data_IF_627183305337
#
_entry.id   IF_627183305337
#
_cell.length_a   1.000
_cell.length_b   1.000
_cell.length_c   1.000
_cell.angle_alpha   90.00
_cell.angle_beta   90.00
_cell.angle_gamma   90.00
#
_symmetry.space_group_name_H-M   'P 1'
#
loop_
_entity.id
_entity.type
_entity.pdbx_description
1 polymer ?
#
# COMPACT_ATOMS: atom_id res chain seq x y z
N UNK A 1 -21.08 9.48 18.21
CA UNK A 1 -20.72 10.97 19.33
C UNK A 1 -19.75 11.27 18.25
N UNK A 2 -19.88 12.83 18.21
CA UNK A 2 -18.95 13.67 17.29
C UNK A 2 -18.15 14.02 18.71
N UNK A 3 -17.24 13.31 18.01
CA UNK A 3 -15.86 13.58 19.29
C UNK A 3 -14.70 14.97 18.78
N UNK A 4 -14.69 15.84 19.19
CA UNK A 4 -14.15 16.84 18.80
C UNK A 4 -12.69 16.61 18.53
N UNK A 5 -12.16 17.40 17.62
CA UNK A 5 -10.41 16.85 17.11
C UNK A 5 -9.29 16.84 18.30
N UNK A 6 -10.12 18.10 19.43
CA UNK A 6 -9.33 18.63 20.62
C UNK A 6 -8.82 17.37 21.33
N UNK A 7 -10.11 16.23 21.28
CA UNK A 7 -9.79 15.60 22.23
C UNK A 7 -9.00 14.12 22.08
N UNK A 8 -9.16 14.09 20.75
CA UNK A 8 -8.08 13.13 20.16
C UNK A 8 -6.80 13.40 19.61
N UNK A 9 -6.63 14.80 19.89
CA UNK A 9 -5.16 15.44 19.95
C UNK A 9 -4.52 15.01 21.63
N UNK A 10 -5.45 15.09 22.00
CA UNK A 10 -5.31 14.88 23.77
C UNK A 10 -5.33 13.76 23.87
N UNK A 11 -6.26 12.67 23.62
CA UNK A 11 -6.02 11.12 24.15
C UNK A 11 -4.57 10.63 23.45
N UNK A 12 -4.17 11.21 21.66
CA UNK A 12 -2.90 10.96 21.33
C UNK A 12 -1.66 11.59 21.58
N UNK A 13 -1.63 12.56 22.96
CA UNK A 13 -1.07 13.33 23.52
C UNK A 13 -0.02 13.78 22.37
N UNK A 14 -0.82 14.67 21.70
CA UNK A 14 -0.28 15.95 20.94
C UNK A 14 -1.20 17.09 21.17
N UNK A 15 -1.49 17.13 22.28
CA UNK A 15 -2.21 18.53 22.83
C UNK A 15 -1.84 19.90 22.63
N UNK A 16 -0.10 19.71 22.06
CA UNK A 16 0.52 20.88 21.72
C UNK A 16 0.41 21.57 20.67
N UNK A 17 -0.33 20.52 19.77
CA UNK A 17 -0.63 21.31 18.46
C UNK A 17 -2.05 21.64 18.35
N UNK A 18 -3.10 21.53 19.51
CA UNK A 18 -4.79 21.93 19.04
C UNK A 18 -4.79 23.52 18.44
N UNK A 19 -3.77 24.11 19.45
CA UNK A 19 -4.09 25.74 18.88
C UNK A 19 -3.59 25.82 17.40
N UNK A 20 -2.59 25.69 17.24
CA UNK A 20 -1.79 25.29 15.77
C UNK A 20 -3.56 24.64 14.46
N UNK A 21 -3.75 23.65 15.32
CA UNK A 21 -5.07 23.37 14.25
C UNK A 21 -6.24 24.32 14.28
N UNK A 22 -6.50 25.01 15.68
CA UNK A 22 -7.78 26.22 15.44
C UNK A 22 -7.18 27.29 14.63
N UNK A 23 -5.76 28.04 14.81
CA UNK A 23 -5.13 28.92 13.91
C UNK A 23 -5.13 28.49 12.22
N UNK A 24 -4.92 27.60 11.77
CA UNK A 24 -5.26 27.24 10.50
C UNK A 24 -6.38 26.58 10.34
N UNK A 25 -7.34 26.90 11.01
CA UNK A 25 -9.08 26.18 10.94
C UNK A 25 -9.23 25.35 10.27
N UNK A 26 -8.93 24.49 10.89
CA UNK A 26 -9.10 22.48 10.90
C UNK A 26 -10.46 22.28 11.24
N UNK A 27 -11.58 21.66 10.71
CA UNK A 27 -12.65 21.29 11.05
C UNK A 27 -12.64 20.14 11.32
N UNK A 28 -13.42 19.63 12.07
CA UNK A 28 -13.68 17.96 12.10
C UNK A 28 -13.06 17.03 10.56
N UNK A 29 -13.97 17.35 9.52
CA UNK A 29 -13.82 16.72 7.99
C UNK A 29 -12.31 16.88 8.09
N UNK A 30 -11.71 18.45 7.92
CA UNK A 30 -10.32 18.41 7.48
C UNK A 30 -9.28 17.95 8.39
N UNK A 31 -9.77 17.58 9.63
CA UNK A 31 -8.72 16.45 10.54
C UNK A 31 -8.68 14.92 9.80
N UNK A 32 -9.94 14.59 9.62
CA UNK A 32 -9.72 13.42 9.04
C UNK A 32 -9.70 12.76 7.74
N UNK A 33 -9.36 14.03 6.83
CA UNK A 33 -9.50 13.76 5.37
C UNK A 33 -7.79 14.65 4.84
N UNK A 34 -7.24 15.57 6.00
CA UNK A 34 -6.48 15.87 5.42
C UNK A 34 -5.38 14.97 4.60
N UNK A 35 -4.35 15.54 3.64
CA UNK A 35 -3.62 14.66 3.15
C UNK A 35 -2.28 15.24 3.89
N UNK A 36 -1.29 13.75 4.20
CA UNK A 36 -0.21 14.00 4.69
C UNK A 36 0.60 15.00 4.74
N UNK A 37 1.11 16.21 3.39
CA UNK A 37 2.01 17.31 3.27
C UNK A 37 1.09 18.37 4.44
N UNK A 38 0.11 18.17 4.53
CA UNK A 38 -0.66 18.98 5.11
C UNK A 38 -0.30 19.12 6.45
N UNK A 39 -0.61 17.59 6.99
CA UNK A 39 -0.07 17.00 8.35
C UNK A 39 1.42 17.96 8.88
N UNK A 40 2.13 17.04 7.86
CA UNK A 40 3.78 18.00 7.89
C UNK A 40 3.82 19.60 8.18
N UNK A 41 2.61 20.11 7.99
CA UNK A 41 2.72 21.68 8.04
C UNK A 41 2.78 22.02 8.96
N UNK A 42 1.71 20.66 9.73
CA UNK A 42 0.78 20.72 11.20
C UNK A 42 1.64 20.45 12.30
N UNK A 43 2.29 19.16 11.76
CA UNK A 43 3.17 18.40 12.69
C UNK A 43 4.41 18.37 12.29
N UNK A 44 5.38 18.91 12.43
CA UNK A 44 6.46 18.77 11.49
C UNK A 44 7.44 17.90 12.46
N UNK A 45 6.97 17.21 13.46
CA UNK A 45 8.09 16.50 14.12
C UNK A 45 7.83 15.11 14.01
N UNK A 46 8.87 14.74 13.04
CA UNK A 46 8.40 12.92 12.04
C UNK A 46 7.75 12.15 13.23
N UNK A 47 7.91 12.18 14.90
CA UNK A 47 7.54 10.85 15.70
C UNK A 47 5.92 11.02 16.24
N UNK A 48 5.82 12.68 16.07
CA UNK A 48 4.22 13.10 16.29
C UNK A 48 3.17 12.81 15.31
N UNK A 49 4.09 13.08 14.03
CA UNK A 49 3.23 13.18 12.91
C UNK A 49 2.93 11.73 12.67
N UNK A 50 4.04 10.60 13.12
CA UNK A 50 3.59 9.32 12.14
C UNK A 50 2.60 8.72 13.66
N UNK A 51 2.78 9.29 14.78
CA UNK A 51 1.70 8.58 16.17
C UNK A 51 0.54 9.40 15.10
N UNK A 52 0.74 10.97 14.75
CA UNK A 52 -0.99 11.32 14.22
C UNK A 52 -1.46 10.32 13.02
N UNK A 53 -0.70 9.62 12.30
CA UNK A 53 -1.19 9.51 10.72
C UNK A 53 -1.71 7.49 11.50
N UNK A 54 -1.08 7.06 12.04
CA UNK A 54 -1.32 5.81 12.25
C UNK A 54 -2.77 6.01 13.37
N UNK A 55 -3.26 6.71 14.43
CA UNK A 55 -4.05 6.80 14.87
C UNK A 55 -5.93 7.49 14.25
N UNK A 56 -5.13 7.77 13.61
CA UNK A 56 -6.22 8.62 12.70
C UNK A 56 -6.71 7.54 11.27
N UNK A 57 -5.39 6.89 10.73
CA UNK A 57 -5.90 5.78 10.00
C UNK A 57 -6.78 4.41 10.99
N UNK A 58 -6.74 4.39 12.25
CA UNK A 58 -7.79 3.48 13.00
C UNK A 58 -8.61 4.41 13.44
N UNK A 59 -9.25 5.39 13.46
CA UNK A 59 -10.47 6.21 14.23
C UNK A 59 -11.33 5.78 12.49
N UNK A 60 -10.46 6.16 11.27
CA UNK A 60 -11.03 5.89 9.76
C UNK A 60 -11.82 4.44 9.95
N UNK A 61 -11.20 3.31 10.22
CA UNK A 61 -11.53 2.11 10.33
C UNK A 61 -12.34 2.00 11.29
N UNK A 62 -12.45 2.52 12.13
CA UNK A 62 -13.66 1.83 13.11
C UNK A 62 -15.22 3.18 12.47
N UNK A 63 -14.83 4.00 12.10
CA UNK A 63 -16.16 4.79 11.27
C UNK A 63 -16.95 4.17 10.46
N UNK A 64 -15.86 3.37 9.68
CA UNK A 64 -16.38 2.36 8.35
C UNK A 64 -17.35 1.15 9.19
N UNK A 65 -16.72 0.34 10.05
CA UNK A 65 -17.10 -0.76 10.90
C UNK A 65 -18.33 -0.24 11.69
N UNK A 66 -18.31 0.70 11.52
CA UNK A 66 -20.01 1.67 12.94
C UNK A 66 -20.69 1.91 11.31
N UNK A 67 -20.82 2.35 10.43
CA UNK A 67 -21.71 2.09 9.71
C UNK A 67 -22.08 1.16 9.00
N UNK A 68 -21.56 -0.47 8.33
CA UNK A 68 -21.62 -1.16 8.44
C UNK A 68 -22.56 -2.18 9.23
N UNK A 69 -22.52 -2.23 10.51
CA UNK A 69 -23.13 -2.24 11.40
C UNK A 69 -25.00 -1.76 11.77
N UNK A 70 -24.96 -0.32 10.80
CA UNK A 70 -26.43 -0.05 10.72
C UNK A 70 -27.37 -0.16 9.70
N UNK A 71 -27.33 -1.03 8.83
CA UNK A 71 -27.90 -1.23 7.80
C UNK A 71 -28.50 -2.76 7.46
N UNK A 72 -27.77 -3.84 8.15
CA UNK A 72 -28.86 -5.23 8.16
C UNK A 72 -29.37 -5.57 9.33
N UNK A 73 -30.69 -5.06 9.23
CA UNK A 73 -32.20 -5.97 9.20
C UNK A 73 -33.16 -5.46 8.38
N UNK A 74 -33.01 -6.31 7.42
CA UNK A 74 -34.54 -7.09 6.62
C UNK A 74 -34.17 -8.70 6.18
N UNK A 75 -34.51 -9.52 6.71
CA UNK A 75 -34.50 -10.81 6.34
C UNK A 75 -35.47 -10.80 4.71
N UNK A 76 -35.11 -11.56 4.46
CA UNK A 76 -35.77 -12.73 3.34
C UNK A 76 -35.87 -13.36 1.78
N UNK A 77 -35.96 -14.29 1.96
CA UNK A 77 -36.49 -14.91 0.33
C UNK A 77 -35.94 -15.85 -0.32
N UNK A 78 -35.01 -17.07 -0.42
CA UNK A 78 -34.69 -17.79 -1.33
C UNK A 78 -36.02 -18.06 -1.70
N UNK A 79 -36.05 -18.21 -2.86
CA UNK A 79 -36.90 -19.17 -4.22
C UNK A 79 -36.60 -20.31 -5.27
N UNK A 80 -35.92 -21.23 -5.10
CA UNK A 80 -35.88 -22.73 -5.78
C UNK A 80 -36.96 -21.72 -7.21
N UNK A 81 -36.10 -22.52 -8.61
CA UNK A 81 -37.07 -22.80 -9.39
C UNK A 81 -35.63 -23.69 -9.87
N UNK A 82 -35.72 -25.42 -9.74
CA UNK A 82 -35.00 -26.43 -10.91
C UNK A 82 -36.28 -26.64 -11.82
N UNK A 83 -35.19 -26.62 -13.12
CA UNK A 83 -35.65 -27.04 -14.42
C UNK A 83 -34.59 -27.96 -15.06
N UNK A 84 -34.75 -29.19 -15.05
CA UNK A 84 -34.05 -30.05 -15.26
C UNK A 84 -34.37 -30.51 -17.16
N UNK A 85 -33.15 -30.70 -17.96
CA UNK A 85 -32.81 -31.63 -18.94
C UNK A 85 -31.60 -31.84 -19.20
N UNK A 86 -30.72 -33.32 -18.97
CA UNK A 86 -29.33 -33.74 -19.21
C UNK A 86 -29.67 -34.50 -20.75
N UNK A 87 -29.14 -34.06 -21.70
CA UNK A 87 -28.37 -34.42 -22.69
C UNK A 87 -26.85 -34.35 -22.74
N UNK A 88 -26.84 -35.74 -22.71
CA UNK A 88 -24.78 -36.00 -23.04
C UNK A 88 -24.30 -35.86 -23.69
N UNK A 89 -23.28 -34.70 -23.96
CA UNK A 89 -22.13 -34.68 -24.80
C UNK A 89 -20.77 -34.14 -24.39
N UNK A 90 -19.58 -35.17 -24.15
CA UNK A 90 -18.91 -35.29 -24.07
C UNK A 90 -17.43 -34.04 -24.07
N UNK A 91 -17.28 -33.17 -24.10
CA UNK A 91 -15.45 -32.88 -23.89
C UNK A 91 -15.46 -31.99 -22.95
N UNK A 92 -14.82 -31.94 -22.13
CA UNK A 92 -14.12 -30.84 -21.40
C UNK A 92 -14.58 -29.08 -21.37
N UNK A 93 -15.32 -28.63 -19.98
CA UNK A 93 -15.70 -27.52 -19.37
C UNK A 93 -15.44 -27.56 -18.37
N UNK A 94 -14.31 -27.42 -18.10
CA UNK A 94 -13.93 -27.37 -16.58
C UNK A 94 -13.29 -25.76 -16.69
N UNK A 95 -14.14 -25.39 -15.67
CA UNK A 95 -14.03 -24.02 -15.25
C UNK A 95 -13.24 -22.65 -16.27
N UNK A 96 -14.31 -21.40 -16.55
CA UNK A 96 -13.91 -20.29 -17.37
C UNK A 96 -13.58 -19.20 -16.25
N UNK A 97 -14.29 -19.47 -15.33
CA UNK A 97 -14.47 -18.19 -14.26
C UNK A 97 -13.50 -17.83 -13.07
N UNK A 98 -12.10 -18.59 -12.86
CA UNK A 98 -11.28 -18.84 -12.25
C UNK A 98 -10.26 -17.73 -11.95
N UNK A 99 -10.55 -16.94 -13.60
CA UNK A 99 -9.01 -15.57 -13.94
C UNK A 99 -9.54 -14.66 -13.21
N UNK A 100 -8.60 -14.21 -12.67
CA UNK A 100 -8.26 -12.65 -11.82
C UNK A 100 -8.61 -13.23 -10.65
N UNK A 101 -9.05 -14.02 -10.42
CA UNK A 101 -9.59 -14.26 -8.64
C UNK A 101 -8.88 -13.72 -7.61
N UNK A 102 -7.59 -13.67 -7.41
CA UNK A 102 -6.27 -13.63 -6.81
C UNK A 102 -6.15 -12.08 -6.79
N UNK A 103 -6.40 -11.58 -7.86
CA UNK A 103 -6.49 -9.83 -8.22
C UNK A 103 -7.59 -9.05 -7.55
N UNK A 104 -8.74 -10.18 -7.77
CA UNK A 104 -9.52 -9.51 -6.92
C UNK A 104 -10.08 -9.51 -5.53
N UNK A 105 -9.25 -10.32 -5.22
CA UNK A 105 -9.63 -10.77 -3.51
C UNK A 105 -8.09 -9.48 -3.17
N UNK A 106 -7.25 -9.13 -3.69
CA UNK A 106 -6.28 -7.95 -3.23
C UNK A 106 -6.55 -7.28 -3.66
N UNK A 107 -7.81 -6.90 -4.63
CA UNK A 107 -7.88 -4.84 -4.80
C UNK A 107 -9.23 -4.85 -3.92
N UNK A 108 -10.07 -5.89 -2.89
CA UNK A 108 -10.89 -6.30 -2.39
C UNK A 108 -10.48 -5.53 -1.00
N UNK A 109 -9.58 -5.71 -0.25
CA UNK A 109 -9.06 -5.35 0.64
C UNK A 109 -8.89 -3.91 0.68
N UNK A 110 -9.23 -3.27 -0.29
CA UNK A 110 -8.72 -1.69 -0.35
C UNK A 110 -10.28 -0.82 -0.92
N UNK A 111 -10.17 0.37 -0.06
CA UNK A 111 -11.31 0.87 -0.67
C UNK A 111 -11.12 1.44 -1.90
N UNK A 112 -9.35 1.65 -2.43
CA UNK A 112 -9.45 2.25 -3.80
C UNK A 112 -8.96 1.13 -5.05
N UNK A 113 -8.40 -0.32 -4.44
CA UNK A 113 -9.10 -1.13 -4.86
C UNK A 113 -10.14 -1.67 -5.47
N UNK A 114 -10.99 -1.86 -4.60
CA UNK A 114 -12.76 -1.78 -4.54
C UNK A 114 -13.11 -1.09 -5.60
N UNK A 115 -12.73 0.37 -5.75
CA UNK A 115 -13.44 1.75 -6.85
C UNK A 115 -12.71 1.22 -8.48
N UNK A 116 -11.15 0.47 -8.11
CA UNK A 116 -10.68 -0.18 -9.66
C UNK A 116 -11.73 -1.08 -10.25
N UNK A 117 -11.95 -1.77 -9.16
CA UNK A 117 -13.00 -2.83 -9.68
C UNK A 117 -14.26 -2.64 -10.31
N UNK A 118 -14.46 -1.27 -9.91
CA UNK A 118 -16.25 -1.25 -10.74
C UNK A 118 -15.73 -0.36 -12.21
N UNK A 119 -14.33 -0.15 -12.40
CA UNK A 119 -14.38 0.24 -13.66
C UNK A 119 -14.20 -0.56 -14.74
N UNK A 120 -14.26 -0.64 -16.31
CA UNK A 120 -14.12 -0.92 -17.33
C UNK A 120 -13.22 -1.01 -17.61
N UNK A 121 -12.24 -0.20 -17.87
CA UNK A 121 -11.17 0.85 -18.59
C UNK A 121 -10.62 1.28 -17.59
N UNK A 122 -9.08 1.11 -17.32
CA UNK A 122 -7.92 1.79 -16.48
C UNK A 122 -7.32 2.81 -17.15
N UNK A 123 -7.19 3.86 -16.40
CA UNK A 123 -6.67 4.90 -16.51
C UNK A 123 -5.01 4.33 -15.92
N UNK A 124 -4.41 5.32 -16.80
CA UNK A 124 -2.74 5.36 -16.29
C UNK A 124 -2.34 5.13 -14.44
N UNK A 125 -3.15 5.93 -13.64
CA UNK A 125 -3.29 6.06 -12.59
C UNK A 125 -3.65 4.81 -11.70
N UNK A 126 -4.68 4.23 -12.22
CA UNK A 126 -5.44 3.15 -11.91
C UNK A 126 -4.34 2.22 -12.10
N UNK A 127 -3.63 2.01 -13.37
CA UNK A 127 -2.57 0.71 -13.24
C UNK A 127 -1.31 0.72 -12.51
N UNK A 128 -1.35 1.86 -11.95
CA UNK A 128 -0.22 2.22 -11.03
C UNK A 128 -0.15 1.63 -9.84
N UNK A 129 -1.81 2.09 -9.39
CA UNK A 129 -2.09 1.23 -8.11
C UNK A 129 -2.12 0.23 -8.01
N UNK A 130 -2.52 -0.26 -8.93
CA UNK A 130 -2.80 -2.27 -9.29
C UNK A 130 -1.35 -2.43 -9.14
N UNK A 131 -0.37 -2.21 -9.91
CA UNK A 131 1.07 -2.82 -10.00
C UNK A 131 1.50 -2.30 -8.60
N UNK A 132 1.12 -0.90 -7.61
CA UNK A 132 1.64 -1.17 -6.05
C UNK A 132 1.22 -2.31 -5.59
N UNK A 133 -0.26 -2.54 -5.48
CA UNK A 133 -0.68 -3.17 -4.73
C UNK A 133 -0.64 -4.60 -4.87
N UNK A 134 0.21 -5.60 -6.01
CA UNK A 134 0.46 -6.55 -6.63
C UNK A 134 2.11 -6.73 -5.64
N UNK A 135 2.96 -5.54 -5.63
CA UNK A 135 4.52 -5.41 -5.39
C UNK A 135 3.84 -5.65 -4.18
N UNK A 136 3.53 -4.91 -3.31
CA UNK A 136 3.81 -5.05 -2.17
C UNK A 136 3.27 -6.16 -1.23
N UNK A 137 2.31 -6.97 -2.31
CA UNK A 137 1.46 -8.14 -1.58
C UNK A 137 2.91 -9.53 -1.79
N UNK A 138 3.51 -9.15 -3.04
CA UNK A 138 4.60 -9.98 -3.64
C UNK A 138 5.83 -9.92 -2.86
N UNK A 139 5.92 -8.78 -1.73
CA UNK A 139 7.49 -8.42 -0.95
C UNK A 139 6.67 -8.60 0.32
N UNK A 140 5.71 -8.72 0.71
CA UNK A 140 5.19 -8.80 1.95
C UNK A 140 5.20 -10.87 1.87
N UNK A 141 5.13 -11.44 1.34
CA UNK A 141 5.02 -12.58 0.56
C UNK A 141 6.69 -12.96 0.84
N UNK A 142 7.49 -12.20 0.03
CA UNK A 142 8.74 -12.99 -0.09
C UNK A 142 9.52 -11.83 -0.78
N UNK A 143 11.32 -11.66 -0.06
CA UNK A 143 12.18 -10.78 -0.32
C UNK A 143 12.43 -11.14 -1.97
N UNK A 144 12.39 -11.77 -2.48
CA UNK A 144 12.78 -12.39 -3.93
C UNK A 144 11.31 -12.54 -5.03
N UNK A 145 11.25 -11.95 -5.85
CA UNK A 145 10.07 -12.12 -6.07
C UNK A 145 10.76 -12.59 -7.73
N UNK A 146 10.11 -13.64 -8.26
CA UNK A 146 10.13 -14.22 -9.24
C UNK A 146 9.95 -13.91 -10.80
N UNK A 147 10.09 -13.95 -11.88
CA UNK A 147 10.10 -13.54 -12.90
C UNK A 147 8.35 -14.63 -13.56
N UNK A 148 7.97 -16.24 -13.09
CA UNK A 148 7.09 -16.45 -13.23
C UNK A 148 6.24 -15.66 -12.28
N UNK A 149 5.99 -15.43 -11.16
CA UNK A 149 5.14 -14.15 -10.71
C UNK A 149 4.62 -13.03 -11.08
N UNK A 150 5.47 -12.03 -11.77
CA UNK A 150 5.36 -11.72 -12.59
C UNK A 150 4.88 -11.57 -13.81
N UNK A 151 4.58 -12.56 -14.12
CA UNK A 151 3.79 -13.36 -15.44
C UNK A 151 2.80 -13.76 -15.16
N UNK A 152 2.67 -14.81 -14.07
CA UNK A 152 0.70 -14.40 -13.03
C UNK A 152 0.49 -13.67 -12.85
N UNK A 153 0.68 -12.58 -12.16
CA UNK A 153 0.11 -11.23 -12.11
C UNK A 153 -0.46 -10.70 -13.30
N UNK A 154 0.17 -9.95 -14.58
CA UNK A 154 0.29 -9.55 -15.63
C UNK A 154 -1.22 -10.57 -15.90
N UNK A 155 -0.93 -11.55 -16.09
CA UNK A 155 -2.38 -12.89 -16.66
C UNK A 155 -3.35 -12.67 -15.44
N UNK A 156 -3.60 -12.56 -14.51
CA UNK A 156 -4.66 -12.11 -13.54
C UNK A 156 -5.20 -10.61 -13.80
N UNK A 157 -4.35 -9.92 -14.30
CA UNK A 157 -5.12 -8.11 -14.56
C UNK A 157 -6.07 -8.68 -15.88
N UNK A 158 -5.10 -9.04 -16.62
CA UNK A 158 -5.70 -9.34 -17.86
C UNK A 158 -6.97 -10.30 -17.87
N UNK A 159 -7.09 -11.01 -16.88
CA UNK A 159 -8.27 -12.08 -16.49
C UNK A 159 -9.64 -11.04 -15.77
N UNK A 160 -9.01 -10.16 -15.64
CA UNK A 160 -9.91 -9.22 -14.46
C UNK A 160 -10.54 -7.57 -15.43
N UNK A 161 -9.30 -7.44 -16.61
CA UNK A 161 -9.44 -6.12 -17.49
C UNK A 161 -9.29 -6.90 -18.71
N UNK A 162 -10.98 -7.00 -19.39
CA UNK A 162 -10.54 -7.30 -20.92
C UNK A 162 -9.61 -6.62 -22.01
N UNK A 163 -9.64 -4.96 -21.67
CA UNK A 163 -8.68 -4.10 -22.55
C UNK A 163 -7.32 -4.16 -22.03
N UNK A 164 -7.02 -4.75 -21.28
CA UNK A 164 -5.59 -4.60 -21.15
C UNK A 164 -4.80 -5.73 -21.59
N UNK A 165 -3.28 -5.23 -21.02
CA UNK A 165 -2.54 -5.99 -22.55
C UNK A 165 -1.16 -6.78 -21.21
N UNK A 166 -0.54 -7.82 -21.42
CA UNK A 166 -0.11 -8.63 -20.51
C UNK A 166 1.05 -7.53 -20.71
N UNK A 167 1.45 -7.58 -21.45
CA UNK A 167 2.88 -6.89 -22.15
C UNK A 167 3.38 -5.60 -21.72
N UNK A 168 2.01 -4.70 -21.38
CA UNK A 168 2.25 -3.77 -20.28
C UNK A 168 2.48 -4.02 -19.06
N UNK A 169 2.38 -5.12 -18.22
CA UNK A 169 2.38 -5.48 -16.67
C UNK A 169 4.07 -5.90 -17.14
N UNK A 170 4.33 -6.82 -17.79
CA UNK A 170 5.57 -8.00 -17.99
C UNK A 170 5.72 -7.93 -19.27
N UNK A 171 7.31 -8.32 -19.62
CA UNK A 171 7.43 -8.44 -20.68
C UNK A 171 9.09 -9.20 -20.16
N UNK A 172 9.40 -10.94 -20.66
CA UNK A 172 10.41 -11.22 -19.79
C UNK A 172 11.89 -10.92 -20.54
N UNK A 173 12.51 -11.15 -19.94
CA UNK A 173 13.93 -10.73 -20.52
C UNK A 173 14.08 -11.87 -21.68
N UNK A 174 15.14 -11.42 -22.71
CA UNK A 174 14.94 -12.14 -23.98
C UNK A 174 16.71 -11.78 -24.09
N UNK A 175 17.43 -13.20 -23.93
CA UNK A 175 18.69 -13.28 -23.87
C UNK A 175 19.24 -13.17 -25.34
N UNK A 176 18.73 -13.82 -26.00
CA UNK A 176 18.98 -13.86 -27.93
C UNK A 176 18.63 -12.38 -27.97
N UNK A 177 17.72 -11.48 -27.72
CA UNK A 177 17.55 -10.34 -28.53
C UNK A 177 18.39 -8.94 -27.38
N UNK A 178 19.24 -9.45 -26.50
CA UNK A 178 19.76 -8.58 -25.76
C UNK A 178 19.17 -7.61 -24.62
N UNK A 179 17.52 -8.13 -24.72
CA UNK A 179 16.37 -7.16 -24.23
C UNK A 179 16.32 -8.23 -22.69
N UNK A 180 16.37 -6.37 -21.58
CA UNK A 180 15.62 -6.74 -20.17
C UNK A 180 14.51 -6.86 -20.01
N UNK A 181 14.02 -7.61 -18.67
CA UNK A 181 12.82 -7.28 -18.47
C UNK A 181 12.52 -6.24 -18.64
N UNK A 182 11.14 -6.06 -18.74
CA UNK A 182 10.34 -4.78 -18.91
C UNK A 182 9.25 -4.65 -18.65
N UNK A 183 8.31 -3.92 -18.05
CA UNK A 183 6.85 -3.52 -18.05
C UNK A 183 6.46 -3.02 -16.47
N UNK A 184 5.42 -2.40 -16.10
CA UNK A 184 4.92 -1.63 -14.92
C UNK A 184 5.25 -2.62 -13.66
N UNK A 185 5.09 -3.77 -13.69
CA UNK A 185 5.53 -4.67 -12.49
C UNK A 185 6.61 -4.94 -12.20
N UNK A 186 7.48 -4.84 -12.95
CA UNK A 186 8.96 -5.23 -12.93
C UNK A 186 9.50 -3.78 -12.49
N UNK A 187 9.63 -2.69 -13.62
CA UNK A 187 9.47 -1.53 -13.20
C UNK A 187 9.71 -0.65 -11.71
N UNK A 188 8.32 -1.17 -10.74
CA UNK A 188 7.86 -0.91 -9.67
C UNK A 188 9.03 -1.66 -8.94
N UNK A 189 8.96 -3.27 -8.68
CA UNK A 189 9.89 -3.60 -7.91
C UNK A 189 11.22 -3.24 -8.14
N UNK A 190 12.06 -2.89 -9.51
CA UNK A 190 13.06 -2.05 -9.53
C UNK A 190 13.36 -0.97 -8.93
N UNK A 191 12.48 -0.08 -9.21
CA UNK A 191 12.53 1.59 -8.49
C UNK A 191 11.89 1.02 -6.63
N UNK A 192 11.67 0.03 -6.26
CA UNK A 192 11.43 -0.09 -4.64
C UNK A 192 12.97 -0.42 -4.40
N UNK A 193 13.37 -1.60 -4.86
CA UNK A 193 14.63 -2.96 -4.87
C UNK A 193 15.83 -1.32 -4.82
N UNK A 194 16.06 -0.28 -5.70
CA UNK A 194 16.68 0.59 -5.71
C UNK A 194 16.65 1.79 -4.62
N UNK A 195 15.30 2.25 -4.00
CA UNK A 195 14.96 3.05 -3.17
C UNK A 195 15.43 2.32 -1.43
N UNK A 196 15.17 0.49 -1.56
CA UNK A 196 15.87 0.15 -0.06
C UNK A 196 17.01 -0.18 -0.28
N UNK A 197 17.75 -0.03 -1.28
CA UNK A 197 19.28 -0.28 -1.37
C UNK A 197 19.76 1.32 -1.10
N UNK A 198 18.79 2.06 -1.47
CA UNK A 198 19.87 3.53 -0.96
C UNK A 198 19.59 4.09 0.18
N UNK A 199 18.19 2.94 0.83
CA UNK A 199 18.23 3.84 2.19
C UNK A 199 18.98 3.08 2.90
N UNK A 200 19.89 2.16 2.98
CA UNK A 200 20.66 0.70 3.56
C UNK A 200 22.10 1.27 3.52
N UNK A 201 22.48 1.91 2.16
CA UNK A 201 23.81 2.15 2.26
C UNK A 201 23.67 3.64 2.76
N UNK A 202 22.69 4.53 3.01
CA UNK A 202 22.55 6.01 3.57
C UNK A 202 22.40 5.62 5.39
N UNK A 203 22.06 4.36 5.90
CA UNK A 203 22.03 4.08 7.15
C UNK A 203 23.41 3.60 7.74
N UNK A 204 24.08 3.00 6.70
CA UNK A 204 25.01 2.73 6.75
C UNK A 204 26.64 3.29 7.05
N UNK A 205 26.75 4.35 6.20
CA UNK A 205 27.19 6.04 6.12
C UNK A 205 27.06 6.84 7.05
N UNK A 206 26.09 6.83 7.90
CA UNK A 206 25.70 7.73 8.85
C UNK A 206 26.06 7.02 10.08
N UNK A 207 26.15 5.59 10.09
CA UNK A 207 26.64 4.64 11.66
C UNK A 207 28.60 4.72 11.30
N UNK A 208 29.00 4.42 10.04
CA UNK A 208 30.06 5.08 9.69
C UNK A 208 31.10 6.51 10.28
N UNK A 209 29.90 6.96 10.13
CA UNK A 209 30.38 8.84 10.20
C UNK A 209 30.29 8.92 11.95
N UNK A 210 29.28 8.06 12.74
CA UNK A 210 29.33 8.09 13.70
C UNK A 210 30.60 7.36 14.67
N UNK A 211 30.98 5.86 14.00
CA UNK A 211 31.93 5.56 14.71
C UNK A 211 33.22 6.44 14.35
N UNK A 212 33.47 6.78 13.86
CA UNK A 212 34.41 7.65 12.95
C UNK A 212 34.56 8.58 13.81
N UNK A 213 32.98 9.88 14.12
CA UNK A 213 33.66 10.97 15.10
C UNK A 213 33.81 10.58 16.93
N UNK A 214 33.21 9.07 17.08
CA UNK A 214 33.68 8.67 18.93
C UNK A 214 35.14 7.91 18.86
N UNK A 215 35.68 7.70 17.33
CA UNK A 215 37.34 7.26 17.57
C UNK A 215 38.11 8.23 17.76
N UNK A 216 37.77 9.52 16.89
CA UNK A 216 37.74 10.92 17.02
C UNK A 216 38.41 11.45 18.42
N UNK A 217 36.98 11.68 19.00
CA UNK A 217 37.17 12.28 20.19
C UNK A 217 37.67 11.37 21.50
N UNK A 218 37.80 9.77 21.34
CA UNK A 218 38.14 9.17 22.19
C UNK A 218 39.83 9.45 22.04
N UNK A 219 40.80 9.35 21.10
CA UNK A 219 41.76 9.93 20.98
C UNK A 219 42.05 11.46 21.60
N UNK A 220 41.62 12.24 20.98
CA UNK A 220 41.58 13.34 21.77
C UNK A 220 41.90 13.22 23.08
N UNK A 221 41.09 12.76 23.57
CA UNK A 221 40.76 12.11 25.03
C UNK A 221 41.89 11.65 25.51
N UNK A 222 42.41 10.58 24.86
CA UNK A 222 43.54 9.76 25.45
C UNK A 222 44.88 10.82 25.29
N UNK A 223 44.68 11.76 24.36
CA UNK A 223 46.02 12.75 24.21
C UNK A 223 46.03 13.55 25.39
N UNK A 224 44.91 14.45 26.01
CA UNK A 224 45.17 15.27 26.99
C UNK A 224 45.30 14.48 28.62
N UNK A 225 45.07 13.53 28.54
CA UNK A 225 45.75 12.39 29.82
C UNK A 225 47.22 12.06 29.99
N UNK A 226 47.42 11.97 28.77
CA UNK A 226 49.20 11.95 28.45
C UNK A 226 49.99 13.51 28.85
N UNK A 227 49.76 13.95 28.70
CA UNK A 227 50.15 15.54 28.89
C UNK A 227 50.28 16.25 30.58
N UNK A 228 49.23 15.43 31.07
CA UNK A 228 49.79 15.48 32.69
C UNK A 228 50.59 15.20 33.45
#
# INVERSE_FOLDING_TARGET
>A
MSHSYEEKLEEWGLSEYTQKFKDEGIDEQAFLYMPEYMVKELIPTIGKRFRFLENRKKLLTIEIEDSVRSETSTDLAISDIEETVSIASCSSKESIDNRGQGLKELLSESSCGRKILTQTRLTASDRNKISHFIIDKLLCKSMRVSSADFQKWAEEIVGLFKYEIISTYYVPSNAKQKRLANGKLWDKYNNLKRYNKKQSLKTKRTLQCNVNYYRYVLIVALQQELIR
#
